data_IF_557897012144
#
_entry.id   IF_557897012144
#
_cell.length_a   1.000
_cell.length_b   1.000
_cell.length_c   1.000
_cell.angle_alpha   90.00
_cell.angle_beta   90.00
_cell.angle_gamma   90.00
#
_symmetry.space_group_name_H-M   'P 1'
#
loop_
_entity.id
_entity.type
_entity.pdbx_description
1 polymer ?
#
# COMPACT_ATOMS: atom_id res chain seq x y z
N UNK A 1 8.93 -2.12 -19.19
CA UNK A 1 9.49 -3.33 -19.86
C UNK A 1 10.83 -3.66 -19.15
N UNK A 2 11.50 -3.17 -18.13
CA UNK A 2 12.26 -3.25 -17.17
C UNK A 2 11.92 -4.34 -15.81
N UNK A 3 10.76 -3.67 -15.08
CA UNK A 3 9.96 -4.28 -13.99
C UNK A 3 9.05 -5.91 -14.54
N UNK A 4 8.80 -5.76 -15.22
CA UNK A 4 7.85 -7.01 -15.96
C UNK A 4 9.28 -7.99 -16.20
N UNK A 5 10.50 -7.72 -16.97
CA UNK A 5 11.03 -8.90 -17.05
C UNK A 5 12.13 -8.80 -15.28
N UNK A 6 12.03 -8.29 -14.21
CA UNK A 6 12.31 -8.37 -12.81
C UNK A 6 11.97 -9.65 -12.29
N UNK A 7 10.64 -8.97 -12.49
CA UNK A 7 9.36 -9.71 -11.88
C UNK A 7 9.40 -11.31 -12.18
N UNK A 8 9.82 -11.35 -13.61
CA UNK A 8 9.57 -13.08 -14.35
C UNK A 8 10.94 -13.51 -13.68
N UNK A 9 12.41 -13.01 -13.34
CA UNK A 9 13.25 -13.36 -13.56
C UNK A 9 13.23 -13.82 -11.79
N UNK A 10 12.58 -13.18 -10.89
CA UNK A 10 12.81 -13.22 -9.52
C UNK A 10 11.64 -13.98 -9.27
N UNK A 11 10.59 -13.99 -9.96
CA UNK A 11 9.43 -14.70 -8.86
C UNK A 11 8.47 -15.84 -9.94
N UNK A 12 8.98 -15.56 -11.35
CA UNK A 12 8.36 -16.90 -12.56
C UNK A 12 7.29 -16.31 -13.09
N UNK A 13 6.91 -14.89 -12.08
CA UNK A 13 5.53 -14.36 -13.13
C UNK A 13 5.75 -13.63 -14.06
N UNK A 14 4.76 -13.98 -15.29
CA UNK A 14 4.68 -13.15 -16.05
C UNK A 14 3.74 -11.55 -15.74
N UNK A 15 3.82 -11.02 -16.23
CA UNK A 15 2.60 -9.46 -16.21
C UNK A 15 2.66 -8.43 -17.43
N UNK A 16 2.02 -8.35 -17.56
CA UNK A 16 1.23 -6.87 -18.09
C UNK A 16 1.92 -5.62 -18.11
N UNK A 17 2.52 -4.91 -18.86
CA UNK A 17 3.36 -3.84 -18.63
C UNK A 17 1.74 -2.91 -18.83
N UNK A 18 0.54 -2.98 -19.44
CA UNK A 18 -0.35 -1.90 -19.97
C UNK A 18 -1.02 -1.66 -18.76
N UNK A 19 -0.85 -2.56 -17.51
CA UNK A 19 -1.85 -2.80 -16.33
C UNK A 19 -1.36 -1.33 -15.62
N UNK A 20 -1.89 -0.90 -14.64
CA UNK A 20 -1.17 -0.26 -13.55
C UNK A 20 -0.29 -0.45 -12.64
N UNK A 21 0.98 -0.50 -12.33
CA UNK A 21 1.71 -0.66 -11.55
C UNK A 21 1.79 0.06 -9.90
N UNK A 22 0.90 -0.37 -9.28
CA UNK A 22 0.71 -0.44 -7.50
C UNK A 22 0.95 -1.11 -7.10
N UNK A 23 2.03 -0.30 -5.92
CA UNK A 23 3.37 -1.14 -5.41
C UNK A 23 3.32 -0.33 -4.10
N UNK A 24 4.06 -1.28 -3.03
CA UNK A 24 3.83 -1.34 -1.56
C UNK A 24 5.38 -1.75 -0.77
N UNK A 25 6.41 -1.08 -1.21
CA UNK A 25 7.43 -1.47 -0.56
C UNK A 25 8.07 -0.79 0.65
N UNK A 26 8.25 -1.65 1.52
CA UNK A 26 8.56 -1.13 2.77
C UNK A 26 8.74 -2.52 3.86
N UNK A 27 9.32 -1.99 5.27
CA UNK A 27 9.66 -2.93 6.38
C UNK A 27 8.35 -4.01 6.06
N UNK A 28 7.88 -5.00 6.50
CA UNK A 28 7.12 -5.86 6.56
C UNK A 28 6.34 -5.37 8.65
N UNK A 29 5.60 -4.97 8.37
CA UNK A 29 4.80 -4.55 10.41
C UNK A 29 3.63 -4.12 10.02
N UNK A 30 2.99 -4.79 10.97
CA UNK A 30 1.43 -4.21 11.22
C UNK A 30 0.90 -3.31 10.81
N UNK A 31 1.31 -2.25 12.08
CA UNK A 31 1.39 -0.80 11.65
C UNK A 31 2.13 -0.36 10.30
N UNK A 32 1.98 -1.19 9.32
CA UNK A 32 2.57 -0.44 8.07
C UNK A 32 1.37 -0.63 7.23
N UNK A 33 0.79 -1.93 7.57
CA UNK A 33 -0.70 -2.21 7.39
C UNK A 33 -0.35 -3.09 5.56
N UNK A 34 0.63 -3.74 5.43
CA UNK A 34 -0.03 -4.25 3.99
C UNK A 34 -1.02 -5.41 4.49
N UNK A 35 -1.61 -5.81 5.52
CA UNK A 35 -2.19 -6.55 5.57
C UNK A 35 -3.72 -5.96 5.22
N UNK A 36 -4.30 -4.30 5.53
CA UNK A 36 -5.06 -3.31 4.95
C UNK A 36 -5.25 -3.59 3.31
N UNK A 37 -4.03 -3.50 2.81
CA UNK A 37 -3.58 -3.61 0.98
C UNK A 37 -3.85 -4.84 0.74
N UNK A 38 -3.16 -6.22 1.12
CA UNK A 38 -3.73 -7.55 0.47
C UNK A 38 -5.10 -7.83 0.91
N UNK A 39 -5.79 -7.46 1.83
CA UNK A 39 -7.51 -7.25 2.01
C UNK A 39 -8.43 -6.81 1.27
N UNK A 40 -7.67 -5.68 0.89
CA UNK A 40 -8.85 -4.95 -0.21
C UNK A 40 -8.52 -5.41 -2.02
N UNK A 41 -7.22 -6.10 -1.65
CA UNK A 41 -6.68 -6.70 -3.49
C UNK A 41 -8.27 -8.09 -3.16
N UNK A 42 -8.12 -8.91 -1.65
CA UNK A 42 -8.86 -10.21 -2.02
C UNK A 42 -10.43 -9.76 -2.38
N UNK A 43 -10.46 -8.51 -1.66
CA UNK A 43 -12.10 -8.05 -1.71
C UNK A 43 -12.10 -7.57 -3.49
N UNK A 44 -11.46 -6.89 -3.87
CA UNK A 44 -11.43 -6.75 -5.72
C UNK A 44 -11.43 -8.23 -6.30
N UNK A 45 -10.65 -8.98 -6.18
CA UNK A 45 -10.99 -10.12 -6.67
C UNK A 45 -11.90 -11.41 -6.14
N UNK A 46 -12.30 -11.01 -5.30
CA UNK A 46 -13.57 -11.87 -4.67
C UNK A 46 -15.11 -11.46 -5.71
N UNK A 47 -14.97 -9.91 -5.74
CA UNK A 47 -15.92 -9.52 -6.54
C UNK A 47 -15.96 -9.36 -7.74
N UNK A 48 -14.39 -9.44 -8.58
CA UNK A 48 -14.42 -9.96 -9.91
C UNK A 48 -14.88 -11.52 -10.04
N UNK A 49 -14.91 -12.29 -9.01
CA UNK A 49 -15.62 -13.54 -9.22
C UNK A 49 -16.73 -13.91 -9.15
N UNK A 50 -17.34 -12.70 -8.52
CA UNK A 50 -19.00 -12.88 -8.59
C UNK A 50 -19.60 -11.95 -9.95
N UNK A 51 -18.63 -11.37 -10.90
CA UNK A 51 -19.17 -10.56 -11.49
C UNK A 51 -19.08 -11.16 -13.09
N UNK A 52 -19.60 -11.14 -14.25
CA UNK A 52 -19.66 -11.88 -15.55
C UNK A 52 -18.27 -11.14 -15.97
N UNK A 53 -17.52 -11.82 -16.78
CA UNK A 53 -16.54 -10.70 -17.87
C UNK A 53 -16.43 -9.61 -18.17
N UNK A 54 -17.31 -9.96 -18.74
CA UNK A 54 -17.54 -8.60 -19.65
C UNK A 54 -18.16 -7.24 -18.41
N UNK A 55 -18.34 -7.62 -17.42
CA UNK A 55 -19.04 -6.45 -16.38
C UNK A 55 -17.32 -6.26 -15.41
N UNK A 56 -16.64 -7.26 -15.48
CA UNK A 56 -15.60 -7.44 -14.84
C UNK A 56 -14.62 -6.16 -15.84
N UNK A 57 -14.35 -6.56 -16.71
CA UNK A 57 -13.61 -5.87 -17.59
C UNK A 57 -13.84 -4.35 -17.76
N UNK A 58 -15.66 -3.96 -17.29
CA UNK A 58 -15.87 -2.55 -17.44
C UNK A 58 -15.81 -1.76 -16.31
N UNK A 59 -15.77 -2.61 -15.20
CA UNK A 59 -15.87 -1.93 -13.86
C UNK A 59 -14.20 -1.64 -13.37
N UNK A 60 -13.56 -2.93 -13.69
CA UNK A 60 -12.06 -2.32 -12.89
C UNK A 60 -10.56 -2.03 -13.86
N UNK A 61 -9.33 -1.74 -13.41
CA UNK A 61 -8.64 -0.91 -14.39
C UNK A 61 -7.72 -2.16 -14.07
N UNK A 62 -7.29 -3.04 -15.29
CA UNK A 62 -6.27 -3.74 -15.03
C UNK A 62 -4.80 -3.58 -13.78
N UNK A 63 -4.17 -4.02 -12.99
CA UNK A 63 -3.77 -3.92 -12.17
C UNK A 63 -2.33 -5.12 -11.69
N UNK A 64 -1.14 -4.61 -11.45
CA UNK A 64 -0.05 -5.40 -11.30
C UNK A 64 0.18 -4.39 -9.51
N UNK A 65 -0.60 -5.52 -8.64
CA UNK A 65 -0.27 -4.99 -7.30
C UNK A 65 1.08 -5.56 -6.49
N UNK A 66 2.16 -5.02 -6.39
CA UNK A 66 3.59 -5.63 -6.19
C UNK A 66 4.08 -4.89 -4.58
N UNK A 67 3.72 -5.94 -3.88
CA UNK A 67 4.50 -5.76 -2.66
C UNK A 67 6.19 -6.24 -2.14
N UNK A 68 6.83 -5.43 -1.40
CA UNK A 68 8.23 -5.77 -1.37
C UNK A 68 8.39 -5.36 0.15
N UNK A 69 9.63 -5.98 0.64
CA UNK A 69 9.92 -5.66 2.26
C UNK A 69 10.40 -6.99 2.53
N UNK A 70 10.98 -7.13 4.15
CA UNK A 70 11.53 -7.72 5.38
C UNK A 70 10.96 -7.42 6.10
N UNK A 71 10.30 -9.12 6.78
CA UNK A 71 9.91 -8.70 8.35
C UNK A 71 10.89 -9.36 8.88
N UNK A 72 10.50 -8.93 10.28
CA UNK A 72 11.86 -9.41 11.08
C UNK A 72 12.01 -10.93 11.66
N UNK A 73 12.75 -11.73 11.52
CA UNK A 73 12.95 -13.07 11.57
C UNK A 73 12.24 -13.32 12.65
N UNK A 74 12.14 -12.89 13.86
CA UNK A 74 11.56 -13.04 15.04
C UNK A 74 9.87 -12.65 15.15
N UNK A 75 9.68 -11.94 14.21
CA UNK A 75 8.09 -11.36 14.29
C UNK A 75 7.22 -12.28 13.32
N UNK A 76 6.34 -12.86 14.21
CA UNK A 76 5.41 -13.98 13.47
C UNK A 76 4.43 -13.85 12.60
N UNK A 77 4.12 -12.28 13.21
CA UNK A 77 3.16 -11.78 12.97
C UNK A 77 3.42 -11.77 11.28
N UNK A 78 4.31 -10.68 11.26
CA UNK A 78 4.73 -10.33 10.32
C UNK A 78 5.02 -11.30 8.66
N UNK A 79 6.23 -12.25 9.41
CA UNK A 79 6.00 -13.05 8.74
C UNK A 79 4.86 -13.67 8.02
N UNK A 80 3.79 -13.97 8.70
CA UNK A 80 2.73 -15.04 8.36
C UNK A 80 1.78 -13.93 7.40
N UNK A 81 2.40 -12.47 7.62
CA UNK A 81 1.62 -11.41 6.45
C UNK A 81 1.92 -11.65 5.28
N UNK A 82 3.49 -11.91 4.79
CA UNK A 82 4.19 -12.47 4.00
C UNK A 82 3.78 -13.77 2.96
N UNK A 83 3.15 -14.47 3.88
CA UNK A 83 3.02 -15.85 3.26
C UNK A 83 2.18 -15.97 2.83
N UNK A 84 0.64 -15.08 3.76
CA UNK A 84 -0.67 -14.80 2.99
C UNK A 84 -0.92 -13.89 1.71
N UNK A 85 0.48 -13.02 1.39
CA UNK A 85 0.61 -12.28 0.21
C UNK A 85 1.23 -12.97 -0.89
N UNK A 86 1.87 -14.00 -0.92
CA UNK A 86 2.48 -15.02 -1.27
C UNK A 86 1.38 -16.25 -2.12
N UNK A 87 0.68 -16.49 -1.22
CA UNK A 87 -0.40 -17.74 -0.97
C UNK A 87 -1.80 -16.64 -1.90
N UNK A 88 -2.37 -15.69 -1.78
CA UNK A 88 -2.99 -14.94 -2.37
C UNK A 88 -2.67 -14.35 -3.79
N UNK A 89 -1.56 -14.30 -3.87
CA UNK A 89 -0.18 -14.08 -5.41
C UNK A 89 -0.43 -15.87 -6.33
N UNK A 90 -0.03 -16.87 -5.83
CA UNK A 90 -0.23 -17.97 -6.39
C UNK A 90 -1.75 -18.41 -6.41
N UNK A 91 -2.85 -17.84 -5.74
CA UNK A 91 -4.51 -18.26 -6.68
C UNK A 91 -4.91 -17.01 -7.52
N UNK A 92 -4.26 -16.34 -7.35
CA UNK A 92 -4.88 -15.03 -8.30
C UNK A 92 -4.14 -14.89 -9.70
N UNK A 93 -2.68 -15.40 -9.55
CA UNK A 93 -1.86 -15.26 -10.70
C UNK A 93 -2.18 -16.47 -12.08
N UNK A 94 -2.77 -17.44 -11.62
CA UNK A 94 -3.16 -18.57 -12.14
C UNK A 94 -4.11 -18.86 -12.39
N UNK A 95 -5.31 -17.96 -11.64
CA UNK A 95 -6.91 -18.02 -12.35
C UNK A 95 -6.98 -17.55 -13.55
N UNK A 96 -7.38 -18.11 -15.08
CA UNK A 96 -7.58 -17.85 -15.89
C UNK A 96 -9.15 -17.36 -16.34
N UNK A 97 -9.78 -16.75 -15.41
CA UNK A 97 -11.19 -16.13 -15.31
C UNK A 97 -10.55 -14.48 -15.11
N UNK A 98 -9.35 -14.66 -14.40
CA UNK A 98 -8.92 -13.03 -14.23
C UNK A 98 -7.83 -12.67 -14.80
N UNK A 99 -7.00 -13.49 -15.68
CA UNK A 99 -5.64 -13.46 -16.50
C UNK A 99 -4.79 -12.17 -16.02
N UNK A 100 -4.53 -11.32 -16.82
CA UNK A 100 -3.91 -10.52 -16.76
C UNK A 100 -4.87 -8.83 -16.38
N UNK A 101 -6.22 -8.95 -15.52
CA UNK A 101 -6.74 -7.66 -15.21
C UNK A 101 -6.38 -7.78 -13.42
N UNK A 102 -5.66 -8.77 -12.88
CA UNK A 102 -5.36 -8.57 -11.39
C UNK A 102 -3.89 -9.19 -11.54
N UNK A 103 -2.90 -8.90 -10.54
CA UNK A 103 -1.72 -10.04 -10.52
C UNK A 103 -1.20 -9.37 -9.18
N UNK A 104 -0.76 -10.53 -8.78
CA UNK A 104 -0.18 -9.73 -7.01
C UNK A 104 1.15 -10.56 -6.93
N UNK A 105 2.23 -9.62 -6.76
CA UNK A 105 3.70 -10.34 -6.57
C UNK A 105 4.44 -9.70 -5.68
N UNK A 106 5.13 -10.68 -5.02
CA UNK A 106 6.02 -10.36 -3.67
C UNK A 106 6.69 -10.34 -4.37
N UNK A 107 7.83 -9.09 -4.48
CA UNK A 107 9.38 -9.14 -4.67
C UNK A 107 10.67 -9.28 -3.56
N UNK A 108 11.19 -10.46 -3.90
CA UNK A 108 12.19 -10.73 -2.63
C UNK A 108 13.43 -9.86 -2.50
N UNK A 109 14.01 -9.96 -1.36
CA UNK A 109 14.96 -9.35 -1.10
C UNK A 109 14.69 -7.87 -1.69
N UNK A 110 13.89 -7.13 -0.72
CA UNK A 110 13.89 -5.58 -1.34
C UNK A 110 15.12 -4.75 -0.56
N UNK A 111 15.91 -3.99 -1.30
CA UNK A 111 16.78 -3.57 -1.27
C UNK A 111 16.66 -1.58 -1.96
N UNK A 112 17.99 -1.40 -2.15
CA UNK A 112 17.98 -0.34 -3.29
C UNK A 112 18.28 -0.32 -4.46
N UNK A 113 18.69 -1.46 -4.99
CA UNK A 113 18.69 -1.72 -6.69
C UNK A 113 17.44 -2.37 -7.10
N UNK A 114 17.22 -2.77 -6.04
CA UNK A 114 14.95 -3.16 -6.38
C UNK A 114 14.38 -1.88 -6.61
N UNK A 115 14.83 -0.70 -5.32
CA UNK A 115 14.15 0.11 -5.34
C UNK A 115 14.39 0.94 -6.61
N UNK A 116 15.57 0.95 -7.25
CA UNK A 116 15.70 1.61 -8.34
C UNK A 116 14.89 1.04 -9.52
N UNK A 117 15.00 -0.28 -9.36
CA UNK A 117 13.99 -0.85 -10.70
C UNK A 117 12.33 -0.18 -10.44
N UNK A 118 12.01 -0.45 -9.42
CA UNK A 118 10.75 -0.34 -8.98
C UNK A 118 9.89 0.90 -8.95
N UNK A 119 10.85 1.81 -8.58
CA UNK A 119 10.30 3.72 -7.71
C UNK A 119 9.92 4.14 -9.32
N UNK A 120 10.94 4.45 -10.59
CA UNK A 120 10.48 4.65 -11.85
C UNK A 120 9.83 4.13 -12.00
N UNK A 121 8.90 2.97 -12.39
CA UNK A 121 8.31 2.45 -12.80
C UNK A 121 6.73 2.30 -12.44
N UNK A 122 6.65 2.74 -11.24
CA UNK A 122 5.52 2.56 -10.45
C UNK A 122 4.56 3.78 -10.51
N UNK A 123 3.45 3.34 -10.69
CA UNK A 123 1.72 4.59 -10.85
C UNK A 123 1.57 5.33 -9.90
N UNK A 124 1.32 4.02 -9.21
CA UNK A 124 0.77 3.99 -7.61
C UNK A 124 1.71 3.75 -6.42
N UNK A 125 1.54 4.28 -5.36
CA UNK A 125 2.79 3.87 -4.26
C UNK A 125 1.66 4.04 -3.06
N UNK A 126 1.97 2.73 -2.52
CA UNK A 126 0.61 3.06 -0.59
C UNK A 126 1.39 2.94 0.39
N UNK A 127 1.02 4.19 0.79
CA UNK A 127 1.64 4.98 2.39
C UNK A 127 0.71 5.53 3.11
N UNK A 128 0.32 4.01 3.91
CA UNK A 128 -0.89 3.32 4.17
C UNK A 128 -1.10 2.99 5.94
N UNK A 129 -0.05 3.58 6.63
CA UNK A 129 0.18 3.14 7.76
C UNK A 129 -0.82 3.58 8.75
N UNK A 130 -0.83 3.03 10.11
CA UNK A 130 -1.93 3.70 10.90
C UNK A 130 -1.28 5.32 11.28
N UNK A 131 -2.44 6.07 11.23
CA UNK A 131 -2.08 7.54 11.21
C UNK A 131 -0.96 8.28 12.85
N UNK A 132 -0.68 8.86 12.58
CA UNK A 132 0.61 9.21 14.31
C UNK A 132 1.14 8.16 14.20
N UNK A 133 1.83 6.90 13.16
CA UNK A 133 2.79 5.89 13.78
C UNK A 133 4.43 6.41 12.97
N UNK A 134 3.91 6.95 11.52
CA UNK A 134 4.97 7.28 10.92
C UNK A 134 5.70 8.71 11.19
N UNK A 135 6.91 8.80 11.87
CA UNK A 135 7.26 10.17 11.60
C UNK A 135 7.21 10.53 10.18
N UNK A 136 8.10 10.21 9.11
CA UNK A 136 8.05 10.82 8.15
C UNK A 136 8.03 9.98 6.77
N UNK A 137 9.19 9.04 5.81
CA UNK A 137 8.67 8.28 5.29
C UNK A 137 9.82 8.85 3.93
N UNK A 138 10.43 7.83 3.68
CA UNK A 138 11.55 8.85 2.96
C UNK A 138 11.41 8.40 1.46
N UNK A 139 10.47 6.79 1.10
CA UNK A 139 10.32 6.16 0.27
C UNK A 139 8.50 7.27 -0.47
N UNK A 140 8.51 7.60 0.28
CA UNK A 140 6.78 8.32 -0.27
C UNK A 140 7.75 9.39 -1.03
N UNK A 141 8.76 10.36 -0.79
CA UNK A 141 9.38 11.42 -1.29
C UNK A 141 9.98 10.68 -3.25
N UNK A 142 10.56 9.38 -2.52
CA UNK A 142 11.23 9.21 -4.14
C UNK A 142 10.02 8.54 -5.28
N UNK A 143 9.04 8.04 -4.48
CA UNK A 143 7.76 7.99 -5.83
C UNK A 143 7.54 8.96 -6.09
N UNK A 144 6.65 10.12 -5.53
CA UNK A 144 6.26 11.62 -5.79
C UNK A 144 7.34 12.10 -6.88
N UNK A 145 8.51 12.12 -6.79
CA UNK A 145 9.92 12.66 -7.35
C UNK A 145 9.70 12.12 -8.89
N UNK A 146 9.46 10.60 -9.01
CA UNK A 146 8.95 9.78 -9.66
C UNK A 146 7.94 9.95 -10.97
N UNK A 147 6.83 10.76 -10.29
CA UNK A 147 5.86 10.89 -10.70
C UNK A 147 4.64 9.94 -10.11
N UNK A 148 5.20 9.01 -9.48
CA UNK A 148 3.75 8.24 -9.02
C UNK A 148 2.68 8.98 -7.99
N UNK A 149 1.71 8.43 -7.77
CA UNK A 149 1.14 9.12 -7.12
C UNK A 149 0.76 8.51 -6.09
N UNK A 150 0.54 9.30 -5.12
CA UNK A 150 0.21 8.42 -3.49
C UNK A 150 -1.45 8.25 -3.10
N UNK A 151 -1.20 6.67 -2.74
CA UNK A 151 -2.39 6.88 -1.96
C UNK A 151 -2.07 6.73 -0.51
N UNK A 152 -2.50 7.31 0.47
CA UNK A 152 -1.99 7.11 1.73
C UNK A 152 -3.35 7.71 3.23
N UNK A 153 -2.80 7.73 4.01
CA UNK A 153 -3.19 8.42 5.21
C UNK A 153 -2.44 9.67 5.93
N UNK A 154 -3.40 10.55 6.58
CA UNK A 154 -2.34 11.76 6.92
C UNK A 154 -1.68 11.20 8.13
N UNK A 155 -0.51 10.95 7.11
CA UNK A 155 0.64 10.73 8.72
C UNK A 155 2.06 10.90 7.93
N UNK A 156 2.62 10.85 8.66
CA UNK A 156 4.21 11.44 8.58
C UNK A 156 4.72 12.42 7.86
N UNK A 157 5.47 12.26 6.21
CA UNK A 157 5.66 12.69 4.97
C UNK A 157 4.78 12.57 4.34
N UNK A 158 3.32 12.32 4.23
CA UNK A 158 2.28 12.34 3.21
C UNK A 158 1.57 13.39 3.94
N UNK A 159 1.98 14.24 4.77
CA UNK A 159 1.04 15.46 5.38
C UNK A 159 1.82 16.33 4.61
N UNK A 160 2.95 16.71 4.29
CA UNK A 160 4.27 17.37 3.67
C UNK A 160 3.71 17.23 2.21
N UNK A 161 4.25 15.90 1.70
CA UNK A 161 3.91 16.01 0.17
C UNK A 161 2.53 15.87 -0.24
N UNK A 162 1.40 15.85 0.04
CA UNK A 162 -0.20 16.36 -0.06
C UNK A 162 -0.19 17.92 -0.22
N UNK A 163 0.56 18.96 1.10
CA UNK A 163 0.53 20.10 0.83
C UNK A 163 1.11 20.80 -0.16
N UNK A 164 2.48 20.25 -0.70
CA UNK A 164 3.12 20.67 -2.16
C UNK A 164 2.83 20.32 -2.90
N UNK A 165 2.39 18.71 -3.53
CA UNK A 165 1.92 18.62 -4.91
C UNK A 165 0.10 19.29 -4.94
N UNK A 166 -0.11 19.44 -4.40
CA UNK A 166 -1.80 19.72 -3.91
C UNK A 166 -2.77 18.47 -3.51
N UNK A 167 -3.98 18.99 -2.80
CA UNK A 167 -5.12 17.85 -2.40
C UNK A 167 -5.45 16.61 -3.66
N UNK A 168 -5.68 17.83 -4.95
CA UNK A 168 -6.30 17.11 -5.83
C UNK A 168 -5.40 15.75 -6.62
N UNK A 169 -4.00 16.24 -6.12
CA UNK A 169 -3.03 15.10 -6.49
C UNK A 169 -2.51 14.31 -5.66
N UNK A 170 -3.33 13.52 -4.99
CA UNK A 170 -3.02 12.89 -3.71
C UNK A 170 -4.22 11.94 -3.23
N UNK A 171 -4.40 10.46 -3.23
CA UNK A 171 -5.30 10.27 -2.58
C UNK A 171 -5.58 9.61 -1.33
N UNK A 172 -6.07 10.34 -0.29
CA UNK A 172 -6.58 10.50 0.97
C UNK A 172 -7.25 9.35 1.24
N UNK A 173 -7.24 8.52 2.57
CA UNK A 173 -8.17 8.24 3.38
C UNK A 173 -7.82 7.52 4.67
N UNK A 174 -8.98 7.53 5.59
CA UNK A 174 -8.78 6.75 6.85
C UNK A 174 -8.44 7.70 8.10
N UNK A 175 -8.88 7.69 9.13
CA UNK A 175 -8.74 8.59 10.13
C UNK A 175 -7.48 9.27 10.25
N UNK A 176 -7.39 10.37 11.14
CA UNK A 176 -6.20 11.24 11.42
C UNK A 176 -5.85 10.90 12.57
N UNK A 177 -4.55 11.39 13.20
CA UNK A 177 -3.92 10.85 13.80
C UNK A 177 -4.57 10.93 15.60
N UNK A 178 -5.22 12.34 15.76
CA UNK A 178 -6.08 12.36 16.83
C UNK A 178 -7.22 11.61 17.29
N UNK A 179 -7.76 11.20 16.57
CA UNK A 179 -8.87 10.31 16.42
C UNK A 179 -8.90 8.95 16.74
N UNK A 180 -7.27 8.15 16.73
CA UNK A 180 -7.24 6.91 17.21
C UNK A 180 -7.56 6.41 18.36
N UNK A 181 -6.75 7.10 19.66
CA UNK A 181 -6.83 7.14 20.82
C UNK A 181 -8.72 6.65 21.01
N UNK A 182 -9.37 7.70 20.63
CA UNK A 182 -10.56 7.29 20.84
C UNK A 182 -11.48 6.16 20.00
N UNK A 183 -10.86 5.64 18.48
CA UNK A 183 -11.27 4.69 18.17
C UNK A 183 -11.20 3.64 18.77
N UNK A 184 -9.51 3.43 19.52
CA UNK A 184 -9.65 1.91 20.44
C UNK A 184 -9.86 2.03 21.63
N UNK A 185 -10.48 3.18 22.36
CA UNK A 185 -11.06 3.16 23.45
C UNK A 185 -12.87 2.72 22.91
N UNK A 186 -13.25 3.35 21.61
CA UNK A 186 -14.80 2.33 21.38
C UNK A 186 -14.54 0.98 20.81
N UNK A 187 -13.36 0.34 20.69
CA UNK A 187 -13.06 -0.86 20.18
C UNK A 187 -13.18 -1.59 21.57
N UNK A 188 -12.65 -1.21 22.44
CA UNK A 188 -12.01 -1.90 23.37
C UNK A 188 -13.54 -1.76 24.68
N UNK A 189 -14.91 -0.89 24.28
CA UNK A 189 -15.58 -0.98 25.33
C UNK A 189 -17.18 -1.50 24.16
N UNK A 190 -16.43 -2.15 23.12
CA UNK A 190 -17.12 -3.17 22.76
C UNK A 190 -18.11 -2.44 21.30
N UNK A 191 -18.01 -0.74 21.35
CA UNK A 191 -19.11 -0.15 20.53
C UNK A 191 -18.68 -0.42 18.87
N UNK A 192 -17.51 -0.65 18.45
CA UNK A 192 -16.95 -0.94 17.23
C UNK A 192 -17.83 -1.65 16.69
N UNK A 193 -18.36 -1.56 15.62
CA UNK A 193 -19.28 -2.97 14.47
C UNK A 193 -18.35 -2.62 13.15
N UNK A 194 -17.76 -3.43 12.62
CA UNK A 194 -17.53 -3.35 10.96
C UNK A 194 -18.28 -3.05 10.35
N UNK A 195 -17.48 -2.76 8.88
CA UNK A 195 -18.40 -3.02 7.68
C UNK A 195 -18.27 -4.43 7.20
N UNK A 196 -19.79 -4.85 6.47
CA UNK A 196 -19.87 -6.41 5.94
C UNK A 196 -18.84 -6.46 5.18
N UNK A 197 -18.48 -5.72 4.26
CA UNK A 197 -17.59 -5.70 3.34
C UNK A 197 -16.29 -6.49 4.12
N UNK A 198 -15.82 -5.89 5.05
CA UNK A 198 -14.52 -6.09 5.72
C UNK A 198 -14.81 -7.64 6.53
N UNK A 199 -16.01 -7.87 6.86
CA UNK A 199 -16.24 -9.29 7.60
C UNK A 199 -16.50 -10.50 6.57
N UNK A 200 -17.08 -9.84 5.01
CA UNK A 200 -17.25 -10.48 4.13
C UNK A 200 -15.74 -11.01 3.47
N UNK A 201 -14.68 -10.42 3.61
CA UNK A 201 -13.34 -10.59 3.08
C UNK A 201 -12.35 -11.30 4.48
N UNK A 202 -13.18 -11.15 5.29
CA UNK A 202 -12.31 -12.56 6.69
C UNK A 202 -12.83 -13.93 6.47
N UNK A 203 -14.15 -13.56 6.32
CA UNK A 203 -14.82 -15.27 5.81
C UNK A 203 -14.52 -16.01 4.62
N UNK A 204 -14.15 -14.49 3.77
CA UNK A 204 -13.72 -15.33 2.69
C UNK A 204 -12.36 -15.83 2.38
N UNK A 205 -11.13 -15.35 3.32
CA UNK A 205 -10.01 -15.88 3.25
C UNK A 205 -10.39 -16.97 4.71
N UNK A 206 -11.37 -17.18 5.17
CA UNK A 206 -11.05 -18.31 6.40
C UNK A 206 -11.94 -19.56 5.04
N UNK A 207 -12.32 -19.61 4.24
CA UNK A 207 -13.14 -20.50 3.27
C UNK A 207 -12.19 -21.39 2.37
N UNK A 208 -11.08 -21.06 2.90
CA UNK A 208 -9.45 -21.74 2.11
C UNK A 208 -9.18 -21.98 0.64
N UNK A 209 -9.79 -20.91 -0.12
CA UNK A 209 -9.84 -20.75 -1.28
C UNK A 209 -7.92 -20.22 -1.56
N UNK A 210 -7.34 -19.32 -0.57
CA UNK A 210 -6.05 -18.88 -0.71
C UNK A 210 -5.03 -20.93 -0.17
N UNK A 211 -5.43 -21.41 -0.65
CA UNK A 211 -4.89 -23.06 -0.48
C UNK A 211 -4.80 -23.38 1.06
N UNK A 212 -3.76 -24.12 1.43
CA UNK A 212 -4.01 -25.23 2.86
C UNK A 212 -3.76 -24.77 3.95
N UNK A 213 -2.80 -23.09 3.85
CA UNK A 213 -2.61 -22.84 5.30
C UNK A 213 -4.28 -21.65 5.89
N UNK A 214 -3.92 -22.21 6.94
CA UNK A 214 -5.34 -21.60 7.74
C UNK A 214 -4.81 -20.35 8.29
N UNK A 215 -5.31 -19.01 7.81
CA UNK A 215 -5.21 -17.74 8.33
C UNK A 215 -6.06 -17.12 9.29
N UNK A 216 -7.05 -18.24 10.52
CA UNK A 216 -7.67 -17.81 11.54
C UNK A 216 -6.69 -17.38 11.89
N UNK A 217 -5.39 -17.54 12.40
CA UNK A 217 -4.45 -16.38 13.86
C UNK A 217 -3.85 -15.84 13.49
N UNK A 218 -3.90 -15.56 11.76
CA UNK A 218 -3.52 -14.00 10.96
C UNK A 218 -4.95 -13.15 11.46
N UNK A 219 -5.96 -13.63 11.25
CA UNK A 219 -7.58 -13.33 11.12
C UNK A 219 -7.94 -12.38 12.50
N UNK A 220 -7.22 -13.34 12.97
CA UNK A 220 -7.38 -13.36 15.16
C UNK A 220 -6.65 -12.38 15.46
N UNK A 221 -5.54 -11.25 15.21
CA UNK A 221 -5.82 -10.12 15.57
C UNK A 221 -6.10 -9.45 15.16
N UNK A 222 -7.33 -9.50 14.24
CA UNK A 222 -8.23 -7.92 13.94
C UNK A 222 -9.42 -8.64 14.90
N UNK A 223 -9.35 -9.26 15.65
CA UNK A 223 -11.00 -9.71 16.44
C UNK A 223 -10.34 -9.79 18.07
N UNK A 224 -11.75 -9.71 18.49
CA UNK A 224 -11.88 -9.44 19.99
C UNK A 224 -12.12 -7.92 20.13
N UNK A 225 -12.52 -7.54 21.56
CA UNK A 225 -12.05 -6.09 22.19
C UNK A 225 -10.70 -5.69 22.45
N UNK A 226 -10.26 -6.47 23.19
CA UNK A 226 -8.95 -6.01 23.96
C UNK A 226 -8.33 -7.19 24.17
N UNK A 227 -7.07 -7.03 24.67
CA UNK A 227 -5.38 -8.50 24.60
C UNK A 227 -4.50 -8.12 23.30
N UNK A 228 -3.41 -8.19 23.97
CA UNK A 228 -1.89 -7.94 23.23
C UNK A 228 -2.01 -8.99 21.91
N UNK A 229 -1.44 -8.51 20.64
CA UNK A 229 -1.71 -9.08 19.47
C UNK A 229 -3.04 -9.05 18.79
N UNK A 230 -4.51 -8.38 19.54
CA UNK A 230 -5.53 -8.83 19.06
C UNK A 230 -6.49 -7.51 19.41
N UNK A 231 -7.39 -7.34 18.75
CA UNK A 231 -7.90 -6.43 18.77
C UNK A 231 -8.23 -5.04 17.75
N UNK A 232 -7.67 -5.71 16.56
CA UNK A 232 -7.40 -4.69 15.59
C UNK A 232 -6.55 -3.45 15.98
N UNK A 233 -5.79 -3.65 16.51
CA UNK A 233 -5.07 -2.07 17.45
C UNK A 233 -4.57 -1.02 16.35
N UNK A 234 -4.33 -1.81 15.21
CA UNK A 234 -3.99 -1.05 13.67
C UNK A 234 -5.08 -0.54 12.87
N UNK A 235 -6.19 -0.71 13.41
CA UNK A 235 -7.23 -0.01 12.82
C UNK A 235 -7.43 -0.52 11.35
N UNK A 236 -7.30 -1.71 11.06
CA UNK A 236 -7.17 -2.57 9.53
C UNK A 236 -8.71 -2.31 9.24
N UNK A 237 -9.59 -2.82 10.22
CA UNK A 237 -11.49 -2.86 9.83
C UNK A 237 -11.82 -1.62 9.74
N UNK A 238 -11.05 -0.58 10.70
CA UNK A 238 -12.02 0.64 10.82
C UNK A 238 -11.57 1.37 9.41
N UNK A 239 -10.21 1.60 9.03
CA UNK A 239 -10.31 2.52 7.92
C UNK A 239 -10.30 1.55 6.32
N UNK A 240 -10.69 0.03 6.64
CA UNK A 240 -10.91 -0.67 5.40
C UNK A 240 -12.03 -0.08 4.65
N UNK A 241 -13.22 0.60 4.92
CA UNK A 241 -14.03 0.87 4.25
C UNK A 241 -13.61 1.89 3.30
N UNK A 242 -13.53 3.10 3.86
CA UNK A 242 -12.60 4.71 3.22
C UNK A 242 -11.03 3.75 2.33
N UNK A 243 -10.31 3.10 2.72
CA UNK A 243 -9.23 1.99 1.75
C UNK A 243 -9.90 1.99 0.59
N UNK A 244 -10.86 0.76 0.39
CA UNK A 244 -11.21 0.30 -0.63
C UNK A 244 -12.30 1.68 -1.46
N UNK A 245 -12.97 2.28 -0.94
CA UNK A 245 -13.51 3.47 -1.87
C UNK A 245 -12.65 4.40 -1.97
N UNK A 246 -11.86 4.40 -1.64
CA UNK A 246 -10.20 5.62 -2.02
C UNK A 246 -9.96 4.76 -3.67
N UNK A 247 -9.43 3.56 -3.55
CA UNK A 247 -9.10 2.56 -4.58
C UNK A 247 -10.13 3.07 -5.56
N UNK A 248 -11.50 2.93 -5.66
CA UNK A 248 -12.44 3.37 -6.72
C UNK A 248 -12.33 4.43 -7.09
N UNK A 249 -11.80 5.53 -6.29
CA UNK A 249 -11.70 6.65 -7.03
C UNK A 249 -9.79 6.89 -7.67
N UNK A 250 -8.92 5.78 -7.48
CA UNK A 250 -7.86 5.50 -8.31
C UNK A 250 -8.60 4.61 -9.62
N UNK A 251 -9.01 4.24 -9.57
CA UNK A 251 -9.28 3.16 -10.90
C UNK A 251 -10.13 4.06 -11.70
N UNK A 252 -11.10 5.15 -11.20
CA UNK A 252 -11.96 6.21 -11.90
C UNK A 252 -10.81 7.39 -12.75
N UNK A 253 -10.16 7.62 -11.86
CA UNK A 253 -8.98 8.60 -11.95
C UNK A 253 -7.82 8.04 -13.23
N UNK A 254 -7.72 6.83 -12.96
CA UNK A 254 -6.72 6.08 -14.09
C UNK A 254 -7.26 6.28 -15.49
N UNK A 255 -8.54 5.92 -15.27
CA UNK A 255 -9.25 5.77 -17.06
C UNK A 255 -9.46 7.23 -17.56
N UNK A 256 -9.05 8.04 -16.90
CA UNK A 256 -8.37 9.35 -17.78
C UNK A 256 -7.13 9.56 -17.56
N UNK A 257 -6.65 9.01 -18.65
CA UNK A 257 -5.13 9.10 -18.45
C UNK A 257 -4.70 10.65 -18.82
N UNK A 258 -5.31 11.78 -19.06
CA UNK A 258 -4.91 13.19 -19.18
C UNK A 258 -5.05 13.54 -18.05
N UNK A 259 -6.03 12.87 -16.67
CA UNK A 259 -5.78 13.46 -15.45
C UNK A 259 -4.96 13.03 -14.62
N UNK A 260 -4.57 11.49 -15.07
CA UNK A 260 -3.68 11.03 -13.95
C UNK A 260 -2.33 11.40 -14.44
N UNK A 261 -1.70 11.39 -16.35
CA UNK A 261 -0.35 12.10 -16.17
C UNK A 261 -0.27 13.10 -15.87
N UNK A 262 -1.45 14.44 -15.79
CA UNK A 262 -1.49 15.41 -15.05
C UNK A 262 -1.28 15.33 -13.80
N UNK A 263 -1.56 14.59 -12.65
CA UNK A 263 -1.67 14.31 -11.72
C UNK A 263 0.25 14.16 -11.16
N UNK A 264 0.75 12.97 -12.38
CA UNK A 264 2.07 12.86 -12.33
C UNK A 264 2.76 13.93 -12.30
N UNK A 265 2.69 14.69 -13.01
CA UNK A 265 3.55 15.73 -13.42
C UNK A 265 3.71 16.21 -12.25
N UNK A 266 2.57 16.76 -11.94
CA UNK A 266 2.34 17.93 -10.14
C UNK A 266 3.37 16.92 -9.23
N UNK A 267 2.88 15.76 -8.93
CA UNK A 267 3.60 15.19 -8.07
C UNK A 267 4.88 15.12 -8.13
N UNK A 268 5.87 15.36 -9.45
CA UNK A 268 7.38 15.50 -9.52
C UNK A 268 7.57 17.13 -9.48
N UNK A 269 6.10 17.75 -10.04
CA UNK A 269 6.88 19.56 -9.83
C UNK A 269 7.12 19.91 -8.57
N UNK A 270 6.25 19.16 -7.12
CA UNK A 270 6.40 19.23 -6.01
C UNK A 270 6.56 19.10 -5.55
N UNK A 271 8.18 18.33 -5.57
CA UNK A 271 8.94 17.35 -4.96
C UNK A 271 9.93 18.44 -4.74
N UNK A 272 9.91 19.62 -5.00
CA UNK A 272 11.44 20.16 -4.92
C UNK A 272 11.75 19.76 -2.94
N UNK A 273 11.16 20.50 -2.17
CA UNK A 273 11.04 20.62 -0.78
C UNK A 273 11.58 19.50 -0.39
N UNK A 274 11.84 18.04 -0.94
CA UNK A 274 11.93 16.50 -0.22
C UNK A 274 13.77 16.53 -1.13
N UNK A 275 14.22 17.48 -1.56
CA UNK A 275 15.70 17.35 -1.78
C UNK A 275 16.39 17.33 -0.29
N UNK A 276 17.69 15.86 -0.57
CA UNK A 276 18.32 16.08 0.87
C UNK A 276 19.20 17.23 0.99
N UNK A 277 19.37 17.94 -0.32
CA UNK A 277 20.29 19.43 0.23
C UNK A 277 19.70 20.53 0.93
N UNK A 278 18.65 20.80 0.61
CA UNK A 278 18.00 21.64 1.50
C UNK A 278 17.90 21.13 3.09
N UNK A 279 17.59 19.61 3.50
CA UNK A 279 17.87 19.36 4.62
C UNK A 279 19.12 19.55 4.97
N UNK A 280 20.50 19.06 4.32
CA UNK A 280 21.88 19.84 5.09
C UNK A 280 22.02 20.74 5.27
N UNK A 281 21.56 21.97 4.48
CA UNK A 281 21.95 22.91 4.64
C UNK A 281 21.23 23.26 5.99
N UNK A 282 19.88 23.20 6.09
CA UNK A 282 19.62 23.30 7.67
C UNK A 282 20.00 22.75 9.05
N UNK A 283 20.91 21.56 8.38
CA UNK A 283 21.54 20.84 9.63
C UNK A 283 22.57 21.78 9.46
N UNK A 284 23.60 21.79 8.57
CA UNK A 284 24.71 22.71 8.58
C UNK A 284 24.70 24.30 9.23
N UNK A 285 23.82 24.51 9.11
CA UNK A 285 23.41 25.70 9.75
C UNK A 285 22.66 26.10 10.96
N UNK A 286 21.55 25.37 11.11
CA UNK A 286 20.80 25.13 12.83
C UNK A 286 21.59 24.43 13.52
N UNK A 287 22.13 23.81 13.64
CA UNK A 287 22.92 22.24 14.21
C UNK A 287 24.46 22.66 14.29
N UNK A 288 25.29 22.36 12.92
CA UNK A 288 26.42 22.10 13.36
C UNK A 288 26.85 23.12 12.95
N UNK A 289 26.52 24.16 12.60
CA UNK A 289 26.87 25.57 12.44
C UNK A 289 28.49 25.59 11.39
N UNK A 290 28.59 25.07 10.38
CA UNK A 290 29.73 24.46 9.58
C UNK A 290 29.14 25.07 8.21
N UNK A 291 30.21 25.69 7.40
CA UNK A 291 30.16 25.98 6.08
C UNK A 291 30.73 25.24 5.10
N UNK A 292 30.50 25.54 3.65
CA UNK A 292 30.78 24.67 2.19
C UNK A 292 32.42 24.79 2.14
N UNK A 293 33.52 24.11 2.45
CA UNK A 293 34.64 24.06 1.80
C UNK A 293 34.95 23.72 0.49
N UNK A 294 35.04 24.86 -0.45
CA UNK A 294 35.36 24.81 -1.81
C UNK A 294 36.95 24.35 -2.00
N UNK A 295 36.70 23.03 -2.53
CA UNK A 295 38.72 23.13 -3.13
C UNK A 295 38.88 23.75 -4.52
N UNK A 296 40.27 24.35 -4.74
CA UNK A 296 40.51 25.44 -5.50
C UNK A 296 40.95 24.61 -7.01
#
# INVERSE_FOLDING_TARGET
>A
MKVASLLKEKTGYSVSPDAMFDIQVKRIHEYKRQLLNILGIVYRYKKMKEMSAVERKAKYVPRVCIFGGKAFATYVQAKRIVKFITDVGATVNHDPEIGDLLKVVFVPDYNVSVAELLIPASELSQHISTAGMEASGTSNMKFAMNGCILIGTLDGANVEIRQEVGEDNFFLFGAEAHEIAGLREERAMGKFVPDPRFEEVKDFVRTGVFGSCNYDELLGSLEGNEGFGRADYFLVGKDFPSYVECQEKVDEAYQDQRRWTKMSIMNTAGSYKFSSDRTIHEYAKDIWNIEPIILP
#
